data_IF_929001174113
#
_entry.id   IF_929001174113
#
_cell.length_a   1.000
_cell.length_b   1.000
_cell.length_c   1.000
_cell.angle_alpha   90.00
_cell.angle_beta   90.00
_cell.angle_gamma   90.00
#
_symmetry.space_group_name_H-M   'P 1'
#
loop_
_entity.id
_entity.type
_entity.pdbx_description
1 polymer ?
#
# COMPACT_ATOMS: atom_id res chain seq x y z
N UNK A 1 -49.21 40.37 75.32
CA UNK A 1 -49.49 40.64 74.19
C UNK A 1 -48.31 39.07 73.78
N UNK A 2 -48.48 38.15 73.81
CA UNK A 2 -47.69 36.83 73.35
C UNK A 2 -48.44 36.52 72.10
N UNK A 3 -47.61 36.52 70.75
CA UNK A 3 -47.79 36.69 69.43
C UNK A 3 -47.33 34.67 69.09
N UNK A 4 -48.57 33.55 69.35
CA UNK A 4 -47.80 32.15 69.22
C UNK A 4 -47.83 32.16 67.66
N UNK A 5 -46.64 31.87 67.62
CA UNK A 5 -46.00 31.38 66.05
C UNK A 5 -45.99 30.18 65.72
N UNK A 6 -47.16 29.60 65.54
CA UNK A 6 -47.63 28.36 65.27
C UNK A 6 -46.85 27.98 64.02
N UNK A 7 -45.68 27.21 63.91
CA UNK A 7 -44.73 27.07 63.09
C UNK A 7 -45.43 25.62 62.26
N UNK A 8 -46.29 25.83 61.04
CA UNK A 8 -46.72 24.39 60.66
C UNK A 8 -46.02 23.63 59.99
N UNK A 9 -45.56 22.75 60.47
CA UNK A 9 -45.04 21.72 60.13
C UNK A 9 -45.57 21.14 58.40
N UNK A 10 -45.54 21.37 56.98
CA UNK A 10 -45.60 21.06 55.93
C UNK A 10 -45.11 19.63 56.37
N UNK A 11 -46.15 18.55 56.10
CA UNK A 11 -45.76 17.37 55.78
C UNK A 11 -45.63 17.55 54.51
N UNK A 12 -44.08 17.17 54.45
CA UNK A 12 -43.10 17.49 53.43
C UNK A 12 -42.68 15.44 52.74
N UNK A 13 -43.46 14.20 53.83
CA UNK A 13 -42.99 13.32 53.32
C UNK A 13 -43.33 12.54 52.07
N UNK A 14 -44.16 13.24 51.68
CA UNK A 14 -44.69 12.70 50.41
C UNK A 14 -43.78 13.45 48.79
N UNK A 15 -43.26 14.75 49.33
CA UNK A 15 -42.68 14.92 48.07
C UNK A 15 -41.36 14.27 48.15
N UNK A 16 -40.43 14.43 49.10
CA UNK A 16 -39.35 13.68 49.62
C UNK A 16 -38.92 12.14 48.77
N UNK A 17 -40.26 11.39 48.80
CA UNK A 17 -40.43 10.26 48.23
C UNK A 17 -40.63 10.33 46.74
N UNK A 18 -41.23 11.51 46.29
CA UNK A 18 -41.27 11.60 44.58
C UNK A 18 -39.87 12.02 44.07
N UNK A 19 -39.19 12.89 44.99
CA UNK A 19 -38.16 13.19 44.39
C UNK A 19 -37.09 11.95 44.56
N UNK A 20 -37.39 11.37 45.54
CA UNK A 20 -35.85 10.15 45.21
C UNK A 20 -36.42 8.79 44.05
N UNK A 21 -37.98 9.11 43.90
CA UNK A 21 -37.94 7.95 42.83
C UNK A 21 -37.48 8.94 41.15
N UNK A 22 -37.70 9.87 41.34
CA UNK A 22 -37.37 10.99 40.09
C UNK A 22 -35.75 10.57 39.86
N UNK A 23 -34.95 10.98 41.23
CA UNK A 23 -33.63 10.96 40.93
C UNK A 23 -33.07 9.23 40.31
N UNK A 24 -33.63 8.35 41.38
CA UNK A 24 -33.52 6.98 41.05
C UNK A 24 -33.81 6.88 39.73
N UNK A 25 -34.68 7.20 38.73
CA UNK A 25 -35.32 6.99 37.37
C UNK A 25 -33.92 8.03 36.86
N UNK A 26 -33.54 9.20 36.85
CA UNK A 26 -32.88 9.92 36.40
C UNK A 26 -31.51 9.02 35.99
N UNK A 27 -30.94 8.67 37.35
CA UNK A 27 -29.71 7.96 37.03
C UNK A 27 -29.82 6.73 36.14
N UNK A 28 -30.34 5.80 36.31
CA UNK A 28 -31.42 4.45 35.87
C UNK A 28 -30.94 4.71 34.19
N UNK A 29 -31.67 6.12 33.88
CA UNK A 29 -31.57 6.59 32.09
C UNK A 29 -29.81 6.96 32.16
N UNK A 30 -29.25 7.54 32.68
CA UNK A 30 -27.94 8.20 32.98
C UNK A 30 -26.78 7.21 32.54
N UNK A 31 -27.02 6.15 34.32
CA UNK A 31 -26.24 4.73 33.85
C UNK A 31 -26.78 3.87 32.23
N UNK A 32 -27.42 3.91 31.78
CA UNK A 32 -27.96 3.06 30.31
C UNK A 32 -27.18 4.14 29.53
N UNK A 33 -27.08 5.27 28.87
CA UNK A 33 -26.47 6.40 28.33
C UNK A 33 -24.72 5.95 28.45
N UNK A 34 -24.69 5.88 29.61
CA UNK A 34 -22.96 5.76 29.89
C UNK A 34 -22.71 4.29 29.29
N UNK A 35 -23.37 3.35 29.80
CA UNK A 35 -23.23 1.59 29.31
C UNK A 35 -23.10 2.11 27.43
N UNK A 36 -23.65 2.45 26.89
CA UNK A 36 -23.87 2.24 25.83
C UNK A 36 -22.62 2.88 25.14
N UNK A 37 -22.51 4.38 25.50
CA UNK A 37 -21.19 4.69 25.21
C UNK A 37 -19.98 4.41 25.52
N UNK A 38 -19.75 3.63 26.51
CA UNK A 38 -18.60 2.73 27.20
C UNK A 38 -18.29 1.36 25.45
N UNK A 39 -19.65 1.17 25.53
CA UNK A 39 -19.60 -0.45 24.56
C UNK A 39 -18.98 0.52 23.04
N UNK A 40 -19.76 1.09 22.46
CA UNK A 40 -19.16 1.96 21.52
C UNK A 40 -17.67 2.32 21.32
N UNK A 41 -17.53 2.68 22.09
CA UNK A 41 -15.73 3.22 22.29
C UNK A 41 -14.42 2.03 22.62
N UNK A 42 -15.20 0.99 23.12
CA UNK A 42 -14.45 -0.19 23.41
C UNK A 42 -14.43 -0.93 21.74
N UNK A 43 -15.56 -0.66 20.93
CA UNK A 43 -15.73 -1.76 19.52
C UNK A 43 -14.93 -0.75 18.70
N UNK A 44 -15.44 0.55 19.12
CA UNK A 44 -14.51 1.50 18.05
C UNK A 44 -12.88 1.15 17.77
N UNK A 45 -12.59 1.15 19.37
CA UNK A 45 -10.73 1.21 19.67
C UNK A 45 -10.52 -0.38 19.27
N UNK A 46 -11.30 -0.93 19.22
CA UNK A 46 -11.02 -2.50 18.61
C UNK A 46 -10.99 -2.59 17.71
N UNK A 47 -11.66 -2.01 16.88
CA UNK A 47 -11.73 -1.61 15.44
C UNK A 47 -10.76 -0.74 14.73
N UNK A 48 -10.46 0.06 15.33
CA UNK A 48 -9.35 0.84 15.03
C UNK A 48 -7.86 0.64 15.11
N UNK A 49 -7.85 -0.64 16.26
CA UNK A 49 -6.19 -1.33 16.69
C UNK A 49 -6.37 -2.47 15.13
N UNK A 50 -7.53 -3.22 14.96
CA UNK A 50 -7.17 -3.73 14.08
C UNK A 50 -6.68 -3.24 12.33
N UNK A 51 -7.13 -1.84 12.29
CA UNK A 51 -7.10 -1.16 10.97
C UNK A 51 -5.44 -0.78 11.10
N UNK A 52 -5.10 -0.35 12.28
CA UNK A 52 -3.75 0.24 12.26
C UNK A 52 -2.73 -0.87 12.25
N UNK A 53 -2.89 -2.46 12.40
CA UNK A 53 -2.25 -3.41 12.05
C UNK A 53 -2.50 -4.11 10.50
N UNK A 54 -3.59 -3.43 9.94
CA UNK A 54 -3.70 -4.41 8.57
C UNK A 54 -2.80 -3.44 7.86
N UNK A 55 -2.88 -1.98 7.84
CA UNK A 55 -2.16 -0.69 7.32
C UNK A 55 -0.84 -0.75 7.67
N UNK A 56 0.02 -1.35 8.88
CA UNK A 56 1.27 -1.80 8.98
C UNK A 56 1.68 -3.29 7.98
N UNK A 57 0.69 -3.74 8.02
CA UNK A 57 1.30 -5.20 7.28
C UNK A 57 0.93 -5.04 5.47
N UNK A 58 0.16 -3.80 4.89
CA UNK A 58 0.19 -3.52 3.28
C UNK A 58 1.60 -2.72 3.29
N UNK A 59 1.59 -2.18 3.98
CA UNK A 59 3.42 -0.95 4.24
C UNK A 59 4.55 -2.23 3.85
N UNK A 60 4.28 -3.16 4.99
CA UNK A 60 5.39 -4.13 4.80
C UNK A 60 4.94 -4.82 3.43
N UNK A 61 4.42 -5.51 3.18
CA UNK A 61 4.30 -5.36 1.54
C UNK A 61 4.63 -4.70 0.87
N UNK A 62 4.73 -3.51 0.65
CA UNK A 62 5.20 -2.68 -0.23
C UNK A 62 6.46 -2.09 -0.34
N UNK A 63 6.80 -2.26 1.11
CA UNK A 63 8.28 -2.63 1.21
C UNK A 63 9.31 -3.45 1.19
N UNK A 64 8.37 -5.03 1.00
CA UNK A 64 9.12 -6.01 0.17
C UNK A 64 9.00 -5.43 -1.11
N UNK A 65 8.06 -5.32 -1.82
CA UNK A 65 8.39 -5.13 -3.20
C UNK A 65 9.37 -4.21 -3.71
N UNK A 66 9.33 -3.49 -2.94
CA UNK A 66 10.62 -2.17 -3.30
C UNK A 66 11.98 -2.87 -3.06
N UNK A 67 11.76 -3.55 -2.05
CA UNK A 67 13.26 -4.39 -1.45
C UNK A 67 13.41 -5.69 -2.87
N UNK A 68 12.37 -6.37 -3.15
CA UNK A 68 12.36 -7.20 -4.72
C UNK A 68 13.17 -6.15 -5.50
N UNK A 69 12.40 -5.20 -5.41
CA UNK A 69 12.57 -4.24 -6.99
C UNK A 69 14.56 -4.50 -7.08
N UNK A 70 14.67 -3.56 -5.72
CA UNK A 70 16.26 -3.37 -5.90
C UNK A 70 17.10 -3.89 -5.51
N UNK A 71 16.97 -5.44 -5.32
CA UNK A 71 17.83 -6.40 -5.18
C UNK A 71 18.91 -6.55 -6.40
N UNK A 72 19.88 -6.52 -6.19
CA UNK A 72 20.65 -6.54 -7.08
C UNK A 72 21.31 -8.07 -7.10
N UNK A 73 20.65 -8.88 -6.87
CA UNK A 73 21.22 -10.50 -7.23
C UNK A 73 21.99 -10.85 -8.86
N UNK A 74 23.13 -11.35 -8.77
CA UNK A 74 23.75 -11.99 -9.79
C UNK A 74 22.68 -12.99 -10.72
N UNK A 75 22.39 -13.14 -10.22
CA UNK A 75 21.22 -14.03 -11.36
C UNK A 75 20.02 -13.65 -12.06
N UNK A 76 19.80 -12.56 -11.47
CA UNK A 76 18.22 -11.97 -12.37
C UNK A 76 18.15 -10.17 -11.43
N UNK A 77 17.80 -9.27 -12.29
CA UNK A 77 17.69 -8.11 -12.05
C UNK A 77 16.65 -8.08 -11.24
N UNK A 78 16.11 -7.15 -9.91
CA UNK A 78 15.47 -7.17 -9.14
C UNK A 78 14.10 -6.71 -9.85
N UNK A 79 14.15 -6.03 -10.96
CA UNK A 79 13.14 -5.23 -11.10
C UNK A 79 12.62 -6.38 -12.39
N UNK A 80 12.96 -7.65 -12.72
CA UNK A 80 12.49 -8.47 -13.83
C UNK A 80 11.71 -9.41 -12.94
N UNK A 81 11.97 -9.73 -11.51
CA UNK A 81 11.31 -10.22 -10.65
C UNK A 81 9.83 -9.76 -10.34
N UNK A 82 9.74 -8.60 -10.96
CA UNK A 82 8.47 -7.63 -10.47
C UNK A 82 8.06 -7.97 -11.74
N UNK A 83 8.75 -7.56 -12.83
CA UNK A 83 8.41 -6.77 -14.30
C UNK A 83 7.38 -8.50 -14.85
N UNK A 84 8.40 -9.50 -14.62
CA UNK A 84 7.57 -10.51 -15.51
C UNK A 84 6.75 -11.31 -15.01
N UNK A 85 6.32 -10.93 -13.99
CA UNK A 85 5.04 -11.64 -12.76
C UNK A 85 4.03 -11.66 -13.62
N UNK A 86 2.94 -12.43 -13.94
CA UNK A 86 1.47 -12.44 -14.41
C UNK A 86 0.63 -11.00 -13.49
N UNK A 87 0.19 -10.48 -15.02
CA UNK A 87 -0.52 -9.32 -14.45
C UNK A 87 -2.24 -9.19 -14.44
N UNK A 88 -2.73 -8.08 -13.45
CA UNK A 88 -3.87 -8.16 -13.10
C UNK A 88 -4.51 -9.25 -11.79
N UNK A 89 -5.58 -8.37 -11.39
CA UNK A 89 -6.08 -8.85 -10.16
C UNK A 89 -6.61 -10.93 -9.80
N UNK A 90 -6.34 -11.32 -11.32
CA UNK A 90 -6.56 -12.39 -10.92
C UNK A 90 -5.20 -13.38 -10.39
N UNK A 91 -4.35 -12.83 -10.76
CA UNK A 91 -2.74 -13.27 -10.14
C UNK A 91 -2.13 -12.74 -9.17
N UNK A 92 -2.60 -13.10 -8.01
CA UNK A 92 -2.39 -12.72 -6.49
C UNK A 92 -1.42 -13.27 -6.18
N UNK A 93 -0.20 -12.36 -5.16
CA UNK A 93 1.08 -12.91 -4.73
C UNK A 93 1.05 -12.44 -3.18
N UNK A 94 1.74 -12.68 -2.90
CA UNK A 94 2.24 -12.38 -1.17
C UNK A 94 3.86 -12.23 -0.89
N UNK A 95 4.39 -11.13 -0.10
CA UNK A 95 5.94 -11.17 -0.23
C UNK A 95 6.14 -12.39 1.04
N UNK A 96 7.29 -13.06 0.66
CA UNK A 96 7.66 -13.94 1.92
C UNK A 96 9.22 -13.54 1.67
N UNK A 97 9.57 -14.03 3.10
CA UNK A 97 11.62 -13.86 3.11
C UNK A 97 11.60 -15.32 3.65
N UNK A 98 11.21 -16.21 3.90
CA UNK A 98 11.83 -17.61 3.93
C UNK A 98 12.69 -18.48 3.16
N UNK A 99 13.78 -18.97 3.75
CA UNK A 99 14.76 -19.98 2.87
C UNK A 99 14.28 -21.14 2.24
N UNK A 100 13.00 -21.42 2.34
CA UNK A 100 12.49 -22.92 1.20
C UNK A 100 11.15 -21.75 0.17
N UNK A 101 10.92 -20.79 0.40
CA UNK A 101 10.56 -20.47 -0.64
C UNK A 101 11.08 -18.98 -1.47
N UNK A 102 12.25 -18.78 -0.95
CA UNK A 102 12.88 -17.87 -1.46
C UNK A 102 14.35 -17.74 -1.55
N UNK A 103 15.01 -19.16 -1.68
CA UNK A 103 15.93 -19.40 -1.64
C UNK A 103 17.19 -18.51 -0.73
N UNK A 104 18.38 -17.96 -1.69
CA UNK A 104 19.10 -17.20 -0.56
C UNK A 104 18.26 -15.66 -0.80
N UNK A 105 17.30 -15.20 -1.59
CA UNK A 105 16.89 -13.90 -1.74
C UNK A 105 15.80 -13.30 -0.41
N UNK A 106 16.56 -12.38 0.18
CA UNK A 106 15.80 -11.60 1.32
C UNK A 106 14.35 -11.51 1.40
N UNK A 107 13.72 -11.18 0.07
CA UNK A 107 12.70 -11.16 -0.12
C UNK A 107 11.93 -11.90 -1.89
N UNK A 108 11.35 -12.37 -1.77
CA UNK A 108 10.37 -12.45 -2.65
C UNK A 108 8.48 -13.04 -2.95
N UNK A 109 8.41 -12.99 -4.40
CA UNK A 109 7.07 -12.85 -4.35
C UNK A 109 6.70 -14.54 -4.72
N UNK A 110 5.41 -14.78 -3.60
CA UNK A 110 4.93 -16.25 -4.02
C UNK A 110 3.45 -15.99 -4.48
N UNK A 111 2.80 -16.93 -5.01
CA UNK A 111 1.53 -16.94 -5.75
C UNK A 111 0.79 -17.28 -4.50
N UNK A 112 -0.30 -16.55 -4.77
CA UNK A 112 -1.48 -16.57 -3.52
C UNK A 112 -1.73 -15.79 -2.47
N UNK A 113 -2.35 -15.56 -1.54
CA UNK A 113 -2.28 -15.00 -0.42
C UNK A 113 -1.68 -15.35 1.18
N UNK A 114 -1.48 -14.68 1.84
CA UNK A 114 -0.99 -15.14 2.91
C UNK A 114 -1.68 -14.76 4.31
N UNK A 115 -1.72 -15.84 5.36
CA UNK A 115 -2.45 -15.62 6.33
C UNK A 115 -1.60 -15.31 7.78
N UNK A 116 -1.67 -14.05 8.28
CA UNK A 116 -0.85 -13.93 9.61
C UNK A 116 -1.97 -13.44 10.79
N UNK A 117 -1.48 -14.28 12.14
CA UNK A 117 -2.28 -13.90 12.89
C UNK A 117 -1.67 -13.29 13.98
N UNK A 118 -2.33 -11.98 14.42
CA UNK A 118 -2.09 -10.49 15.09
C UNK A 118 -2.82 -10.41 16.44
N UNK A 119 -2.47 -10.86 17.29
CA UNK A 119 -3.35 -10.76 18.58
C UNK A 119 -4.75 -11.33 18.51
N UNK A 120 -4.71 -12.70 17.88
CA UNK A 120 -5.57 -13.48 18.20
C UNK A 120 -6.80 -12.74 17.15
N UNK A 121 -6.21 -12.30 15.92
CA UNK A 121 -6.86 -11.55 14.78
C UNK A 121 -6.32 -12.23 13.36
N UNK A 122 -7.13 -12.94 12.33
CA UNK A 122 -6.57 -13.51 11.30
C UNK A 122 -6.34 -12.30 10.41
N UNK A 123 -5.37 -11.89 9.51
CA UNK A 123 -5.44 -10.76 8.69
C UNK A 123 -4.64 -11.93 6.93
N UNK A 124 -5.43 -11.71 6.03
CA UNK A 124 -5.46 -11.80 4.78
C UNK A 124 -4.67 -10.67 3.77
N UNK A 125 -3.07 -11.08 3.67
CA UNK A 125 -2.17 -10.52 2.74
C UNK A 125 -2.53 -10.91 1.06
N UNK A 126 -3.11 -9.90 -0.07
CA UNK A 126 -2.37 -10.63 -0.95
C UNK A 126 -2.11 -9.47 -1.93
N UNK A 127 -1.64 -9.28 -2.77
CA UNK A 127 -1.37 -8.22 -3.83
C UNK A 127 -1.17 -8.28 -5.08
N UNK A 128 -1.34 -7.53 -6.16
CA UNK A 128 -0.97 -7.79 -7.59
C UNK A 128 -0.29 -6.85 -8.10
N UNK A 129 -0.15 -7.19 -9.29
CA UNK A 129 0.78 -6.63 -10.18
C UNK A 129 0.61 -6.19 -11.45
N UNK A 130 0.35 -4.88 -11.97
CA UNK A 130 0.01 -4.35 -13.54
C UNK A 130 0.43 -4.02 -13.98
N UNK A 131 0.49 -3.50 -15.40
CA UNK A 131 1.60 -2.78 -16.03
C UNK A 131 1.11 -1.10 -16.40
N UNK A 132 1.74 -0.13 -16.46
CA UNK A 132 1.45 1.00 -16.40
C UNK A 132 1.19 1.56 -17.90
N UNK A 133 0.12 2.40 -18.38
CA UNK A 133 -0.24 2.63 -19.57
C UNK A 133 -0.35 4.06 -19.83
N UNK A 134 0.88 4.81 -20.76
CA UNK A 134 0.47 6.13 -20.52
C UNK A 134 0.18 6.92 -21.70
N UNK A 135 -0.16 8.05 -22.37
CA UNK A 135 -0.92 8.82 -23.56
C UNK A 135 0.21 8.81 -24.87
N UNK A 136 1.96 9.17 -24.11
CA UNK A 136 2.90 8.64 -24.85
C UNK A 136 3.67 8.03 -24.94
N UNK A 137 4.21 7.32 -25.95
CA UNK A 137 5.07 6.38 -26.61
C UNK A 137 6.61 6.34 -25.41
N UNK A 138 7.78 5.41 -25.11
CA UNK A 138 8.63 5.26 -24.73
C UNK A 138 8.18 5.56 -23.11
N UNK A 139 7.32 5.37 -22.37
CA UNK A 139 7.53 5.91 -20.75
C UNK A 139 7.11 7.61 -20.53
N UNK A 140 6.59 8.13 -21.97
CA UNK A 140 6.46 10.06 -21.62
C UNK A 140 4.99 10.05 -21.66
N UNK A 141 4.53 11.38 -20.96
CA UNK A 141 3.15 11.65 -21.19
C UNK A 141 2.80 10.71 -19.43
N UNK A 142 1.23 11.33 -19.56
CA UNK A 142 0.11 10.91 -18.48
C UNK A 142 0.33 9.61 -18.13
N UNK A 143 0.41 9.03 -17.19
CA UNK A 143 -0.57 7.79 -16.99
C UNK A 143 -2.25 7.92 -17.31
N UNK A 144 -2.49 6.77 -18.04
CA UNK A 144 -3.86 6.97 -18.40
C UNK A 144 -4.68 5.82 -18.02
N UNK A 145 -4.33 4.56 -17.45
CA UNK A 145 -4.75 3.31 -17.09
C UNK A 145 -3.35 2.24 -16.28
N UNK A 146 -4.67 1.71 -16.07
CA UNK A 146 -3.53 0.41 -15.34
C UNK A 146 -3.74 -0.97 -15.83
N UNK A 147 -2.91 -2.01 -15.94
CA UNK A 147 -3.41 -3.69 -17.12
C UNK A 147 -3.44 -3.55 -18.06
N UNK A 148 -3.94 -4.20 -19.18
CA UNK A 148 -3.69 -4.49 -20.63
C UNK A 148 -3.92 -2.89 -21.36
N UNK A 149 -2.93 -2.29 -21.77
CA UNK A 149 -2.55 -1.26 -22.50
C UNK A 149 -2.72 -1.35 -24.14
N UNK A 150 -3.57 -0.31 -24.64
CA UNK A 150 -4.00 -0.50 -26.11
C UNK A 150 -2.95 0.39 -26.03
N UNK A 151 -2.14 -0.50 -27.27
CA UNK A 151 -0.93 0.56 -28.41
C UNK A 151 -1.06 1.18 -28.98
N UNK A 152 -2.73 1.72 -29.58
CA UNK A 152 -2.85 2.35 -30.13
C UNK A 152 -2.62 4.06 -29.87
N UNK A 153 -3.20 4.28 -28.30
CA UNK A 153 -3.53 5.35 -27.80
C UNK A 153 -3.24 5.09 -26.40
N UNK A 154 -2.89 4.34 -25.59
CA UNK A 154 -2.04 3.87 -24.54
C UNK A 154 -1.16 3.06 -24.53
N UNK A 155 -0.10 3.34 -24.47
CA UNK A 155 1.54 2.55 -24.48
C UNK A 155 1.86 2.03 -23.16
N UNK A 156 1.89 0.42 -23.56
CA UNK A 156 2.68 -0.07 -21.90
C UNK A 156 3.65 0.61 -21.70
N UNK A 157 3.89 1.56 -20.56
CA UNK A 157 5.41 1.69 -19.73
C UNK A 157 5.57 0.62 -19.39
N UNK A 158 7.12 -0.32 -19.41
CA UNK A 158 8.17 -1.09 -19.27
C UNK A 158 8.95 -0.27 -18.12
N UNK A 159 8.74 0.47 -17.37
CA UNK A 159 9.67 1.53 -16.12
C UNK A 159 8.94 1.30 -15.23
N UNK A 160 7.62 1.48 -15.52
CA UNK A 160 6.52 1.82 -14.48
C UNK A 160 5.81 0.11 -14.29
N UNK A 161 5.49 -0.12 -12.89
CA UNK A 161 4.42 -1.47 -12.51
C UNK A 161 3.64 -0.61 -11.65
N UNK A 162 2.25 -0.93 -11.46
CA UNK A 162 1.46 -0.62 -10.43
C UNK A 162 1.33 -1.56 -9.69
N UNK A 163 1.31 -1.68 -7.93
CA UNK A 163 1.21 -2.69 -7.10
C UNK A 163 0.04 -2.17 -6.34
N UNK A 164 -0.79 -2.89 -6.22
CA UNK A 164 -2.17 -2.91 -5.69
C UNK A 164 -2.26 -4.30 -4.12
N UNK A 165 -1.62 -3.78 -2.98
CA UNK A 165 -1.91 -4.45 -1.90
C UNK A 165 -3.35 -4.57 -0.85
N UNK A 166 -3.88 -5.33 -0.86
CA UNK A 166 -4.74 -5.83 0.02
C UNK A 166 -4.65 -6.40 1.25
N UNK A 167 -5.16 -6.15 2.05
CA UNK A 167 -5.31 -6.46 3.58
C UNK A 167 -6.77 -6.64 4.12
N UNK A 168 -7.39 -7.79 4.54
CA UNK A 168 -8.91 -8.16 4.71
C UNK A 168 -8.62 -8.66 6.36
N UNK A 169 -9.58 -8.22 7.26
CA UNK A 169 -9.91 -9.15 8.21
C UNK A 169 -11.37 -9.05 9.18
N UNK A 170 -11.27 -9.65 9.41
CA UNK A 170 -12.97 -9.89 10.23
C UNK A 170 -13.25 -8.81 11.05
N UNK A 171 -14.29 -7.96 10.62
CA UNK A 171 -14.54 -7.02 11.43
C UNK A 171 -14.01 -5.78 11.31
N UNK A 172 -13.53 -5.48 10.11
CA UNK A 172 -12.73 -4.40 9.90
C UNK A 172 -13.14 -4.55 7.57
N UNK A 173 -12.96 -2.65 7.04
CA UNK A 173 -12.92 -2.96 5.73
C UNK A 173 -11.64 -3.36 5.17
N UNK A 174 -11.84 -3.68 4.24
CA UNK A 174 -10.63 -3.86 3.46
C UNK A 174 -9.24 -2.83 3.65
N UNK A 175 -8.20 -2.92 3.57
CA UNK A 175 -7.75 -1.96 3.75
C UNK A 175 -6.86 -2.05 2.51
N UNK A 176 -6.60 -1.06 2.04
CA UNK A 176 -6.00 -1.12 0.30
C UNK A 176 -4.73 0.21 -0.05
N UNK A 177 -3.55 -0.36 -0.27
CA UNK A 177 -2.23 0.51 -0.60
C UNK A 177 -1.89 0.07 -1.99
N UNK A 178 -1.71 1.47 -2.70
CA UNK A 178 -1.76 1.28 -4.30
C UNK A 178 -0.37 1.97 -4.51
N UNK A 179 0.56 1.57 -5.59
CA UNK A 179 1.68 2.36 -5.34
C UNK A 179 2.72 2.02 -7.07
N UNK A 180 2.81 2.80 -7.60
CA UNK A 180 3.30 3.22 -8.76
C UNK A 180 5.02 2.82 -8.43
N UNK A 181 5.77 1.85 -9.34
CA UNK A 181 6.81 1.25 -8.62
C UNK A 181 7.67 1.81 -10.20
N UNK A 182 8.67 2.55 -9.78
CA UNK A 182 9.93 2.66 -11.06
C UNK A 182 10.84 2.17 -10.59
N UNK A 183 11.54 1.60 -12.14
CA UNK A 183 12.68 1.44 -12.60
C UNK A 183 13.77 2.52 -11.80
N UNK A 184 14.44 2.32 -10.23
CA UNK A 184 15.35 3.03 -10.30
C UNK A 184 16.34 2.38 -10.19
N UNK A 185 17.08 2.89 -11.16
CA UNK A 185 18.50 2.64 -11.31
C UNK A 185 18.76 3.10 -12.88
N UNK A 186 19.49 4.39 -12.71
CA UNK A 186 20.23 4.89 -14.16
C UNK A 186 21.20 3.64 -14.70
N UNK A 187 20.52 2.90 -14.96
CA UNK A 187 21.17 1.83 -16.07
C UNK A 187 20.86 2.85 -17.08
N UNK A 188 21.54 3.32 -17.96
CA UNK A 188 21.23 4.47 -19.24
C UNK A 188 20.68 3.14 -19.84
N UNK A 189 19.05 2.68 -20.18
CA UNK A 189 18.61 2.69 -21.23
C UNK A 189 18.87 2.94 -22.62
N UNK A 190 20.18 2.65 -23.42
CA UNK A 190 19.91 3.49 -24.53
C UNK A 190 17.99 3.31 -25.07
N UNK A 191 17.31 4.21 -25.33
CA UNK A 191 16.00 4.23 -25.93
C UNK A 191 16.52 3.49 -27.60
N UNK A 192 16.33 2.53 -27.64
CA UNK A 192 16.65 1.75 -29.05
C UNK A 192 14.62 1.96 -29.46
N UNK A 193 14.39 2.79 -30.56
CA UNK A 193 13.10 2.58 -31.19
C UNK A 193 12.18 1.52 -31.33
N UNK A 194 12.75 0.30 -30.84
CA UNK A 194 12.01 -1.03 -31.00
C UNK A 194 12.07 -1.87 -29.70
N UNK A 195 10.80 -1.22 -28.82
CA UNK A 195 10.30 -2.02 -28.04
C UNK A 195 9.90 -3.56 -27.54
N UNK A 196 10.41 -4.19 -28.95
CA UNK A 196 10.61 -5.36 -29.02
C UNK A 196 11.65 -6.26 -28.24
N UNK A 197 12.59 -5.18 -27.85
CA UNK A 197 13.86 -6.56 -27.20
C UNK A 197 13.82 -6.29 -25.67
N UNK A 198 13.22 -7.53 -25.25
CA UNK A 198 13.45 -7.47 -23.73
C UNK A 198 14.74 -7.35 -23.12
N UNK A 199 14.54 -6.86 -21.70
CA UNK A 199 15.92 -5.96 -20.86
C UNK A 199 16.92 -7.12 -20.63
N UNK A 200 16.70 -8.71 -20.94
CA UNK A 200 17.23 -10.04 -21.16
C UNK A 200 18.49 -9.60 -22.28
N UNK A 201 18.40 -9.02 -23.26
CA UNK A 201 19.01 -8.93 -24.35
C UNK A 201 20.09 -7.19 -24.22
N UNK A 202 20.65 -7.19 -23.07
CA UNK A 202 22.02 -6.09 -23.07
C UNK A 202 23.09 -7.21 -23.85
N UNK A 203 23.53 -7.06 -24.87
CA UNK A 203 24.70 -7.56 -25.68
C UNK A 203 25.89 -7.46 -24.73
N UNK A 204 26.06 -7.98 -23.63
CA UNK A 204 27.28 -8.73 -22.71
C UNK A 204 28.22 -8.49 -23.96
N UNK A 205 29.27 -7.83 -24.29
CA UNK A 205 30.30 -8.06 -25.04
C UNK A 205 30.42 -6.38 -26.48
N UNK A 206 29.13 -5.65 -26.32
CA UNK A 206 29.32 -4.49 -26.99
C UNK A 206 30.71 -3.34 -26.05
N UNK A 207 32.01 -3.58 -26.68
CA UNK A 207 32.84 -2.43 -26.38
C UNK A 207 32.16 -1.70 -26.83
N UNK A 208 31.47 0.22 -26.53
CA UNK A 208 31.47 0.74 -26.64
C UNK A 208 32.51 1.94 -26.90
N UNK A 209 33.39 1.83 -27.54
CA UNK A 209 34.25 2.88 -28.42
C UNK A 209 33.77 4.20 -27.79
N UNK A 210 33.63 4.70 -26.87
CA UNK A 210 33.13 5.88 -26.65
C UNK A 210 34.44 6.81 -26.96
N UNK A 211 34.67 7.00 -28.30
CA UNK A 211 35.60 8.20 -28.78
C UNK A 211 35.46 9.53 -28.63
N UNK A 212 34.26 10.27 -28.27
CA UNK A 212 33.89 11.32 -28.40
C UNK A 212 32.92 11.84 -26.98
N UNK A 213 33.55 11.97 -26.31
CA UNK A 213 32.88 12.89 -25.02
C UNK A 213 33.09 14.60 -25.29
N UNK A 214 32.61 15.00 -26.26
CA UNK A 214 33.44 16.43 -26.51
C UNK A 214 32.27 17.08 -25.59
N UNK A 215 32.57 17.41 -24.42
CA UNK A 215 31.80 18.82 -23.38
C UNK A 215 32.88 19.45 -23.30
N UNK A 216 32.96 21.00 -23.46
CA UNK A 216 33.37 22.04 -22.70
C UNK A 216 32.05 23.27 -22.66
N UNK A 217 31.32 23.20 -21.37
CA UNK A 217 30.52 23.95 -21.05
C UNK A 217 29.67 23.93 -20.17
N UNK A 218 29.13 24.41 -19.08
CA UNK A 218 28.24 24.16 -18.56
C UNK A 218 26.57 23.77 -18.55
N UNK A 219 26.28 23.21 -19.42
CA UNK A 219 25.24 22.25 -19.86
C UNK A 219 25.78 21.02 -20.45
N UNK A 220 25.73 19.84 -19.74
CA UNK A 220 26.25 18.56 -20.43
C UNK A 220 24.75 18.43 -21.27
N UNK A 221 25.35 18.75 -22.13
CA UNK A 221 24.07 17.35 -23.49
C UNK A 221 25.59 16.45 -24.10
N UNK A 222 25.04 15.51 -23.21
CA UNK A 222 25.61 14.39 -23.88
C UNK A 222 24.90 13.94 -25.18
N UNK A 223 25.80 14.31 -26.12
CA UNK A 223 25.32 13.49 -27.63
C UNK A 223 26.19 12.57 -27.88
N UNK A 224 25.31 11.22 -28.24
CA UNK A 224 26.06 10.08 -27.85
C UNK A 224 25.88 9.92 -29.68
N UNK A 225 26.91 10.36 -30.39
CA UNK A 225 27.04 10.07 -31.51
C UNK A 225 27.35 8.50 -32.32
N UNK A 226 26.62 7.23 -32.16
CA UNK A 226 27.01 6.32 -32.81
C UNK A 226 27.46 6.24 -34.19
N UNK A 227 28.88 6.37 -34.43
CA UNK A 227 29.69 6.12 -35.33
C UNK A 227 29.68 4.63 -36.19
N UNK A 228 28.89 3.77 -36.52
CA UNK A 228 28.75 2.01 -37.16
C UNK A 228 29.27 1.33 -35.91
N UNK A 229 28.31 0.51 -35.47
CA UNK A 229 28.10 0.01 -34.58
C UNK A 229 27.59 -0.13 -33.16
N UNK A 230 26.59 -0.23 -33.47
CA UNK A 230 25.06 -0.04 -32.42
C UNK A 230 25.44 -0.37 -30.59
N UNK A 231 25.26 0.24 -29.88
CA UNK A 231 25.07 0.32 -28.83
C UNK A 231 23.53 0.32 -28.92
#
# INVERSE_FOLDING_TARGET
MIQDTRYKIRDTSGQLLVEAVLAIALLGILAGIIGMAVNVSTQTNKASGKKTVAVALAQEAIEAVRAIKDNNETTGRGWNKIYEKNKGSGNTYYPANTVPLCGSAIWCLVSGSEEIVKDGVTYTRSLYIDNVCRDAKNGGGDITATGACNETTNFNDPSTQYVRVTVTASGISDIIVEEYLTRAKNETKVWDSDDTIPETTFKTGATCSSTKVTGSGTSALIELSSVGGGC
#
